data_IF_933915746052
#
_entry.id   IF_933915746052
#
_cell.length_a   1.000
_cell.length_b   1.000
_cell.length_c   1.000
_cell.angle_alpha   90.00
_cell.angle_beta   90.00
_cell.angle_gamma   90.00
#
_symmetry.space_group_name_H-M   'P 1'
#
loop_
_entity.id
_entity.type
_entity.pdbx_description
1 polymer ?
#
# COMPACT_ATOMS: atom_id res chain seq x y z
N UNK A 1 15.33 -11.04 17.13
CA UNK A 1 14.85 -11.03 16.08
C UNK A 1 14.08 -10.90 15.28
N UNK A 2 12.85 -9.90 15.23
CA UNK A 2 12.02 -9.75 14.34
C UNK A 2 11.93 -9.15 13.18
N UNK A 3 11.59 -9.71 12.21
CA UNK A 3 11.58 -9.16 10.88
C UNK A 3 10.54 -9.16 9.62
N UNK A 4 10.22 -7.69 9.12
CA UNK A 4 9.29 -8.02 8.35
C UNK A 4 9.56 -7.14 7.23
N UNK A 5 8.86 -8.15 6.27
CA UNK A 5 8.82 -8.20 4.72
C UNK A 5 7.54 -7.12 4.29
N UNK A 6 7.92 -6.18 3.28
CA UNK A 6 6.66 -5.64 2.80
C UNK A 6 7.31 -5.90 1.12
N UNK A 7 6.10 -6.45 0.67
CA UNK A 7 6.27 -7.37 -0.30
C UNK A 7 5.65 -6.80 -1.75
N UNK A 8 4.86 -5.56 -1.58
CA UNK A 8 4.64 -4.34 -2.21
C UNK A 8 5.08 -3.35 -2.29
N UNK A 9 5.40 -2.76 -3.53
CA UNK A 9 6.22 -1.57 -3.97
C UNK A 9 5.28 -0.53 -4.67
N UNK A 10 5.52 0.42 -4.67
CA UNK A 10 4.96 1.44 -5.70
C UNK A 10 5.87 1.74 -6.79
N UNK A 11 5.15 1.23 -7.79
CA UNK A 11 6.36 1.33 -9.52
C UNK A 11 5.35 2.62 -10.34
N UNK A 12 3.92 2.36 -10.12
CA UNK A 12 3.10 3.07 -11.11
C UNK A 12 3.38 4.61 -10.53
N UNK A 13 3.49 5.63 -11.94
CA UNK A 13 3.71 7.15 -11.22
C UNK A 13 1.82 7.67 -11.49
N UNK A 14 1.20 8.18 -11.01
CA UNK A 14 -0.09 9.65 -11.19
C UNK A 14 0.30 10.43 -11.40
N UNK A 15 -0.74 10.38 -12.63
CA UNK A 15 0.02 12.26 -12.94
C UNK A 15 -1.56 13.01 -12.71
N UNK A 16 -1.22 14.13 -12.35
CA UNK A 16 -2.20 15.37 -11.98
C UNK A 16 -1.68 16.08 -12.66
N UNK A 17 -3.21 17.30 -13.20
CA UNK A 17 -3.13 18.35 -13.18
C UNK A 17 -3.35 19.25 -12.53
N UNK A 18 -2.74 20.85 -12.45
CA UNK A 18 -3.10 22.11 -11.54
C UNK A 18 -4.64 21.88 -11.26
N UNK A 19 -5.06 22.76 -10.07
CA UNK A 19 -6.80 23.01 -9.88
C UNK A 19 -6.90 23.77 -10.68
N UNK A 20 -6.54 24.83 -11.64
CA UNK A 20 -6.86 26.08 -12.42
C UNK A 20 -6.67 26.37 -13.94
N UNK A 21 -6.14 24.38 -14.74
CA UNK A 21 -5.88 24.47 -16.25
C UNK A 21 -7.20 24.24 -16.60
N UNK A 22 -7.99 24.62 -17.84
CA UNK A 22 -8.50 23.99 -18.64
C UNK A 22 -8.12 22.72 -18.85
N UNK A 23 -9.21 21.81 -18.94
CA UNK A 23 -9.01 20.27 -20.01
C UNK A 23 -8.41 20.41 -21.16
N UNK A 24 -8.02 19.32 -21.50
CA UNK A 24 -6.96 19.34 -23.01
C UNK A 24 -5.52 19.67 -22.30
N UNK A 25 -4.92 19.95 -23.54
CA UNK A 25 -3.06 20.37 -23.52
C UNK A 25 -2.27 19.03 -23.12
N UNK A 26 -2.72 18.02 -23.23
CA UNK A 26 -1.76 16.12 -22.96
C UNK A 26 -1.60 15.92 -21.43
N UNK A 27 -0.94 15.08 -20.94
CA UNK A 27 -1.26 14.75 -19.69
C UNK A 27 -0.49 15.71 -18.38
N UNK A 28 -0.87 15.75 -17.18
CA UNK A 28 -0.29 16.31 -16.43
C UNK A 28 1.11 15.63 -15.89
N UNK A 29 1.76 16.36 -14.96
CA UNK A 29 2.85 15.87 -14.63
C UNK A 29 2.57 14.82 -13.26
N UNK A 30 3.61 14.01 -12.92
CA UNK A 30 3.54 12.81 -12.00
C UNK A 30 3.39 13.82 -10.34
N UNK A 31 2.61 13.09 -9.70
CA UNK A 31 2.25 13.84 -8.59
C UNK A 31 2.49 12.87 -7.56
N UNK A 32 2.58 11.38 -7.47
CA UNK A 32 2.57 10.43 -6.62
C UNK A 32 3.19 9.34 -7.47
N UNK A 33 2.66 8.04 -6.10
CA UNK A 33 2.99 6.92 -7.26
C UNK A 33 2.15 5.64 -6.50
N UNK A 34 1.92 4.95 -6.95
CA UNK A 34 0.54 3.85 -6.56
C UNK A 34 1.66 2.56 -6.88
N UNK A 35 1.26 1.36 -5.49
CA UNK A 35 1.38 -0.07 -5.70
C UNK A 35 -0.13 -0.60 -6.68
N UNK A 36 -0.12 -1.17 -7.48
CA UNK A 36 -1.05 -2.01 -7.79
C UNK A 36 -1.27 -3.51 -6.74
N UNK A 37 -2.37 -3.63 -6.32
CA UNK A 37 -3.35 -4.61 -5.09
C UNK A 37 -3.78 -5.36 -5.38
N UNK A 38 -3.58 -6.71 -5.90
CA UNK A 38 -4.99 -7.76 -6.50
C UNK A 38 -5.25 -8.31 -5.05
N UNK A 39 -6.21 -8.88 -5.44
CA UNK A 39 -6.85 -10.24 -4.25
C UNK A 39 -5.97 -11.31 -4.01
N UNK A 40 -6.01 -11.58 -2.81
CA UNK A 40 -4.89 -12.57 -2.41
C UNK A 40 -3.34 -12.22 -2.59
N UNK A 41 -3.17 -11.13 -2.81
CA UNK A 41 -1.85 -10.55 -2.82
C UNK A 41 -1.49 -10.16 -0.97
N UNK A 42 -0.19 -10.79 -0.14
CA UNK A 42 0.12 -10.55 1.15
C UNK A 42 0.93 -9.00 0.66
N UNK A 43 0.72 -8.51 1.34
CA UNK A 43 0.90 -6.88 1.56
C UNK A 43 2.08 -7.12 2.52
N UNK A 44 2.30 -8.07 3.45
CA UNK A 44 3.08 -7.71 4.82
C UNK A 44 3.58 -8.66 4.95
N UNK A 45 4.65 -9.60 5.48
CA UNK A 45 4.86 -10.46 6.17
C UNK A 45 5.94 -10.43 7.35
N UNK A 46 5.65 -11.07 8.44
CA UNK A 46 6.61 -10.77 9.45
C UNK A 46 6.84 -11.96 10.42
N UNK A 47 8.28 -12.12 10.84
CA UNK A 47 8.65 -13.40 11.23
C UNK A 47 9.33 -13.24 12.86
N UNK A 48 9.48 -14.26 13.69
CA UNK A 48 10.88 -13.96 14.92
C UNK A 48 9.53 -13.33 16.26
N UNK A 49 8.14 -13.49 15.94
CA UNK A 49 7.45 -12.88 16.76
C UNK A 49 6.54 -14.01 17.54
N UNK A 50 5.56 -13.79 18.93
CA UNK A 50 4.78 -14.39 18.99
C UNK A 50 3.23 -13.89 18.57
N UNK A 51 2.83 -15.49 18.23
CA UNK A 51 1.45 -15.57 17.42
C UNK A 51 0.37 -14.53 18.13
N UNK A 52 0.39 -14.10 19.41
CA UNK A 52 -0.50 -12.82 20.01
C UNK A 52 -0.01 -11.46 19.35
N UNK A 53 1.31 -11.63 19.18
CA UNK A 53 1.91 -10.12 19.29
C UNK A 53 2.19 -9.68 17.56
N UNK A 54 1.64 -10.60 16.96
CA UNK A 54 1.63 -10.97 15.52
C UNK A 54 -0.04 -10.22 15.08
N UNK A 55 -0.74 -11.02 15.71
CA UNK A 55 -2.14 -10.97 15.47
C UNK A 55 -2.63 -9.39 15.81
N UNK A 56 -1.96 -8.75 16.81
CA UNK A 56 -2.50 -7.52 17.45
C UNK A 56 -1.23 -6.61 16.70
N UNK A 57 -0.33 -6.81 16.11
CA UNK A 57 0.27 -5.74 14.91
C UNK A 57 -0.37 -5.90 13.56
N UNK A 58 -1.20 -7.02 13.05
CA UNK A 58 -1.63 -6.96 11.93
C UNK A 58 -3.25 -6.55 12.14
N UNK A 59 -3.91 -6.82 13.02
CA UNK A 59 -4.97 -5.75 13.06
C UNK A 59 -4.70 -4.28 13.63
N UNK A 60 -3.86 -3.43 13.97
CA UNK A 60 -3.32 -2.09 14.12
C UNK A 60 -3.35 -2.02 12.51
N UNK A 61 -2.16 -2.71 11.75
CA UNK A 61 -1.86 -2.65 10.71
C UNK A 61 -3.33 -2.16 9.87
N UNK A 62 -4.16 -3.40 9.89
CA UNK A 62 -5.36 -3.62 8.98
C UNK A 62 -5.83 -1.85 8.77
N UNK A 63 -5.75 -0.89 9.62
CA UNK A 63 -6.68 0.16 9.85
C UNK A 63 -5.94 1.16 9.13
N UNK A 64 -4.79 0.95 8.33
CA UNK A 64 -4.06 1.73 7.74
C UNK A 64 -4.20 1.56 6.41
N UNK A 65 -4.58 0.88 5.10
CA UNK A 65 -4.42 0.39 4.34
C UNK A 65 -5.64 0.75 3.41
N UNK A 66 -5.94 1.05 2.34
CA UNK A 66 -7.04 1.42 1.72
C UNK A 66 -8.42 0.25 1.52
N UNK A 67 -7.56 -1.15 1.36
CA UNK A 67 -8.62 -2.03 1.31
C UNK A 67 -8.97 -3.05 3.01
N UNK A 68 -9.38 -3.72 2.74
CA UNK A 68 -9.93 -5.24 3.99
C UNK A 68 -8.54 -6.01 3.93
N UNK A 69 -7.92 -6.13 4.65
CA UNK A 69 -7.01 -7.26 4.92
C UNK A 69 -7.81 -8.50 6.26
N UNK A 70 -6.77 -9.89 5.53
CA UNK A 70 -7.80 -10.68 6.51
C UNK A 70 -5.92 -11.64 6.68
N UNK A 71 -5.70 -11.49 8.07
CA UNK A 71 -4.54 -12.32 8.64
C UNK A 71 -4.71 -13.67 8.65
N UNK A 72 -3.61 -14.56 7.67
CA UNK A 72 -3.46 -15.50 7.46
C UNK A 72 -2.10 -16.27 8.19
#
# INVERSE_FOLDING_TARGET
>A
NCKIWVRVLADLPITGKPAEVRMGRGKGNPTGWIAHVSTGQIPFEMDGVSLSNARQAARLAAHKPCSSTKFV
#
